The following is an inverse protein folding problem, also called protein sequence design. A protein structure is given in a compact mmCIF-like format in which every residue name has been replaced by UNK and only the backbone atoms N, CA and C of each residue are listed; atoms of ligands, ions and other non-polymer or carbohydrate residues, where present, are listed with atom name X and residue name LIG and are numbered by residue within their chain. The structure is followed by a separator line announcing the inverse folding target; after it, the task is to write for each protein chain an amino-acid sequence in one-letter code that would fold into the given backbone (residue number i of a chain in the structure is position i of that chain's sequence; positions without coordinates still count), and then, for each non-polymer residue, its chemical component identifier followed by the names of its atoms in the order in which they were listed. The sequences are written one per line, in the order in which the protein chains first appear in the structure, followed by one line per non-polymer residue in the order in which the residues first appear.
data_IF_276934074165
#
_entry.id   IF_276934074165
#
_cell.length_a   1.000
_cell.length_b   1.000
_cell.length_c   1.000
_cell.angle_alpha   90.00
_cell.angle_beta   90.00
_cell.angle_gamma   90.00
#
_symmetry.space_group_name_H-M   'P 1'
#
loop_
_entity.id
_entity.type
_entity.pdbx_description
1 polymer ?
#
# COMPACT_ATOMS: atom_id res chain seq x y z
N UNK A 1 0.84 -0.86 -8.15
CA UNK A 1 0.21 0.68 -8.12
C UNK A 1 0.52 1.51 -8.83
N UNK A 2 2.06 1.48 -7.95
CA UNK A 2 3.47 2.72 -9.14
C UNK A 2 3.80 2.65 -10.36
N UNK A 3 3.68 1.40 -11.01
CA UNK A 3 4.25 1.60 -12.21
C UNK A 3 3.66 2.41 -13.69
N UNK A 4 4.81 2.76 -14.60
CA UNK A 4 4.71 3.52 -15.30
C UNK A 4 5.24 3.02 -16.94
N UNK A 5 4.57 3.97 -17.82
CA UNK A 5 4.83 3.41 -19.23
C UNK A 5 6.64 3.58 -18.94
N UNK A 6 7.14 3.30 -19.74
CA UNK A 6 9.09 3.19 -19.95
C UNK A 6 8.99 4.23 -20.28
N UNK A 7 10.24 5.38 -19.92
CA UNK A 7 10.43 6.98 -20.49
C UNK A 7 11.18 6.52 -21.60
N UNK A 8 12.21 5.72 -21.93
CA UNK A 8 12.77 5.38 -23.26
C UNK A 8 11.95 4.86 -24.07
N UNK A 9 12.40 5.14 -25.63
CA UNK A 9 11.65 5.44 -26.93
C UNK A 9 12.08 3.86 -26.96
N UNK A 10 11.49 2.68 -27.02
CA UNK A 10 11.58 1.14 -28.00
C UNK A 10 11.34 0.32 -26.45
N UNK A 11 11.51 0.88 -25.07
CA UNK A 11 10.96 0.20 -23.84
C UNK A 11 10.18 -0.34 -23.73
N UNK A 12 10.31 -1.76 -23.13
CA UNK A 12 9.12 -2.86 -23.13
C UNK A 12 8.44 -3.09 -22.16
N UNK A 13 9.21 -3.00 -20.62
CA UNK A 13 8.46 -3.00 -19.17
C UNK A 13 7.87 -1.78 -18.52
N UNK A 14 7.73 -1.93 -18.00
CA UNK A 14 6.84 -1.10 -16.91
C UNK A 14 8.22 -0.42 -16.22
N UNK A 15 8.57 0.87 -15.57
CA UNK A 15 8.93 1.90 -14.22
C UNK A 15 8.62 1.56 -13.33
N UNK A 16 8.89 1.66 -12.00
CA UNK A 16 7.83 2.42 -11.12
C UNK A 16 8.67 3.56 -11.23
N UNK A 17 7.40 4.30 -10.58
CA UNK A 17 7.49 5.82 -10.45
C UNK A 17 7.01 6.26 -9.45
N UNK A 18 6.65 7.57 -9.31
CA UNK A 18 6.04 8.85 -7.99
C UNK A 18 5.08 7.60 -7.80
N UNK A 19 4.73 7.89 -5.91
CA UNK A 19 3.45 7.12 -5.25
C UNK A 19 2.35 7.64 -6.01
N UNK A 20 1.12 6.72 -6.80
CA UNK A 20 0.20 6.84 -7.65
C UNK A 20 -1.26 7.76 -6.14
N UNK A 21 -0.85 7.15 -5.25
CA UNK A 21 -1.87 8.08 -4.12
C UNK A 21 -1.62 9.49 -3.47
N UNK A 22 -0.57 10.06 -3.99
CA UNK A 22 -0.75 11.41 -3.96
C UNK A 22 -1.81 12.15 -5.33
N UNK A 23 -1.57 11.29 -6.46
CA UNK A 23 -2.02 12.14 -7.58
C UNK A 23 -3.67 11.31 -7.69
N UNK A 24 -3.89 10.69 -6.95
CA UNK A 24 -5.14 9.65 -6.71
C UNK A 24 -6.16 11.09 -5.93
N UNK A 25 -5.29 11.12 -4.80
CA UNK A 25 -5.83 12.25 -3.71
C UNK A 25 -6.19 13.84 -4.18
N UNK A 26 -5.03 14.29 -5.25
CA UNK A 26 -4.99 15.48 -5.81
C UNK A 26 -6.60 15.32 -6.83
N UNK A 27 -7.20 14.26 -7.50
CA UNK A 27 -8.36 13.97 -8.29
C UNK A 27 -9.72 14.10 -7.26
N UNK A 28 -9.58 13.21 -6.53
CA UNK A 28 -10.67 12.81 -5.69
C UNK A 28 -10.95 14.16 -4.72
N UNK A 29 -10.08 15.09 -4.04
CA UNK A 29 -10.03 15.81 -3.04
C UNK A 29 -11.28 15.16 -2.02
N UNK A 30 -10.73 14.51 -1.29
CA UNK A 30 -11.91 13.83 -0.17
C UNK A 30 -11.89 15.42 0.86
N UNK A 31 -13.09 16.05 0.91
CA UNK A 31 -13.59 17.16 1.76
C UNK A 31 -12.63 16.67 3.40
N UNK A 32 -12.29 17.31 4.17
CA UNK A 32 -11.83 17.19 5.70
C UNK A 32 -10.79 15.84 5.50
N UNK A 33 -10.36 16.01 4.42
CA UNK A 33 -9.41 14.58 4.58
C UNK A 33 -8.01 15.45 4.63
N UNK A 34 -7.00 15.41 5.61
CA UNK A 34 -5.68 15.75 5.17
C UNK A 34 -4.53 14.18 5.33
N UNK A 35 -3.72 14.87 3.78
CA UNK A 35 -2.50 13.45 4.20
C UNK A 35 -1.31 13.80 3.54
N UNK A 36 -0.24 12.78 4.07
CA UNK A 36 1.08 13.11 3.63
C UNK A 36 1.43 11.80 3.06
N UNK A 37 2.05 12.12 1.72
CA UNK A 37 2.76 11.07 0.99
C UNK A 37 4.01 11.07 0.69
N UNK A 38 4.81 9.75 1.74
CA UNK A 38 5.86 9.91 1.74
C UNK A 38 6.56 8.14 0.64
N UNK A 39 7.53 8.81 -0.29
CA UNK A 39 7.97 7.30 -1.12
C UNK A 39 8.85 7.01 0.05
N UNK A 40 8.54 5.31 0.02
CA UNK A 40 9.54 4.41 0.99
C UNK A 40 10.61 3.79 0.59
N UNK A 41 10.09 3.19 -0.58
CA UNK A 41 10.92 2.24 -1.36
C UNK A 41 10.36 2.04 -2.80
N UNK A 42 11.17 1.66 -3.99
CA UNK A 42 10.93 1.84 -5.15
C UNK A 42 11.36 0.76 -6.31
N UNK A 43 10.88 0.15 -5.98
CA UNK A 43 11.46 -1.87 -6.17
C UNK A 43 10.12 -2.47 -6.12
N UNK A 44 9.99 -3.53 -7.32
CA UNK A 44 9.40 -4.58 -7.64
C UNK A 44 9.13 -5.42 -6.54
N UNK A 45 7.87 -6.00 -6.02
CA UNK A 45 7.62 -6.66 -4.80
C UNK A 45 8.59 -8.10 -4.39
N UNK A 46 8.95 -8.30 -5.83
CA UNK A 46 9.58 -10.14 -6.18
C UNK A 46 10.94 -9.36 -5.54
N UNK A 47 11.32 -8.91 -6.00
CA UNK A 47 12.35 -7.88 -5.27
C UNK A 47 13.14 -7.12 -3.88
N UNK A 48 11.59 -7.03 -2.99
CA UNK A 48 11.61 -6.72 -1.87
C UNK A 48 12.57 -7.63 -0.54
N UNK A 49 13.46 -6.84 -0.37
CA UNK A 49 14.68 -7.27 1.11
C UNK A 49 13.77 -7.36 2.20
N UNK A 50 14.68 -7.75 3.10
CA UNK A 50 13.89 -7.82 4.47
C UNK A 50 14.09 -6.12 4.99
N UNK A 51 15.19 -5.66 4.59
CA UNK A 51 16.17 -4.57 5.10
C UNK A 51 14.87 -3.22 4.40
N UNK A 52 14.03 -3.60 3.36
CA UNK A 52 12.98 -2.85 2.58
C UNK A 52 11.58 -2.63 3.44
N UNK A 53 11.61 -3.63 3.80
CA UNK A 53 10.77 -4.20 4.68
C UNK A 53 10.31 -3.55 6.45
N UNK A 54 12.00 -3.76 6.98
CA UNK A 54 12.13 -2.32 7.79
C UNK A 54 11.98 -1.34 7.73
N UNK A 55 12.72 -0.78 6.42
CA UNK A 55 12.34 0.87 5.74
C UNK A 55 11.16 0.97 5.83
N UNK A 56 10.07 0.32 5.44
CA UNK A 56 8.38 0.57 5.46
C UNK A 56 8.03 0.64 6.99
N UNK A 57 8.52 -0.48 7.80
CA UNK A 57 8.05 -0.31 9.48
C UNK A 57 8.12 0.92 9.96
N UNK A 58 9.84 0.79 10.26
CA UNK A 58 10.67 2.72 10.39
C UNK A 58 9.81 3.87 9.73
N UNK A 59 9.14 3.70 9.05
CA UNK A 59 8.22 4.44 8.50
C UNK A 59 6.88 4.91 8.92
N UNK A 60 6.10 3.35 9.12
CA UNK A 60 5.21 3.22 9.72
C UNK A 60 5.36 4.07 11.52
N UNK A 61 6.54 3.81 12.28
CA UNK A 61 6.30 3.67 13.41
C UNK A 61 7.08 5.96 13.63
N UNK A 62 7.70 5.69 12.63
CA UNK A 62 8.22 7.50 12.69
C UNK A 62 7.02 8.39 12.51
N UNK A 63 6.03 7.81 11.69
CA UNK A 63 4.93 8.98 11.30
C UNK A 63 3.72 9.28 12.50
N UNK A 64 3.54 10.31 12.99
CA UNK A 64 2.61 10.46 14.07
C UNK A 64 0.76 10.31 13.62
N UNK A 65 0.92 9.57 12.17
CA UNK A 65 -0.50 9.54 12.22
C UNK A 65 -0.54 8.49 12.10
N UNK A 66 -2.07 7.99 13.29
CA UNK A 66 -2.60 7.07 13.20
C UNK A 66 -3.29 6.19 12.36
N UNK A 67 -3.52 6.46 11.33
CA UNK A 67 -4.00 5.73 10.21
C UNK A 67 -2.90 6.03 9.11
N UNK A 68 -2.99 4.89 8.39
CA UNK A 68 -1.42 4.70 7.39
C UNK A 68 -1.80 3.63 6.41
N UNK A 69 -1.48 4.09 5.65
CA UNK A 69 -1.69 3.23 3.92
C UNK A 69 -0.07 2.73 3.49
N UNK A 70 -0.01 1.53 3.28
CA UNK A 70 1.02 1.15 2.67
C UNK A 70 0.71 0.80 1.20
N UNK A 71 1.02 1.35 -0.03
CA UNK A 71 1.21 1.40 -1.30
C UNK A 71 1.95 -0.04 -1.22
N UNK A 72 1.77 -0.96 -1.95
CA UNK A 72 2.34 -2.24 -2.48
C UNK A 72 2.23 -3.10 -3.35
N UNK A 73 3.50 -3.59 -4.19
CA UNK A 73 3.56 -4.61 -5.76
C UNK A 73 2.79 -5.66 -4.93
N UNK A 74 1.95 -6.13 -5.95
CA UNK A 74 1.01 -7.31 -4.88
C UNK A 74 1.38 -8.55 -4.36
N UNK A 75 2.80 -9.16 -5.58
CA UNK A 75 3.13 -10.50 -4.83
C UNK A 75 3.77 -10.74 -3.70
N UNK A 76 4.17 -10.00 -3.09
CA UNK A 76 4.92 -10.12 -1.91
C UNK A 76 4.19 -9.20 -0.64
N UNK A 77 3.17 -8.79 -0.83
CA UNK A 77 2.30 -7.62 -0.64
C UNK A 77 1.88 -8.67 0.83
N UNK A 78 1.61 -9.38 1.31
CA UNK A 78 1.28 -10.44 2.09
C UNK A 78 2.25 -10.55 3.38
N UNK A 79 3.50 -10.64 2.92
CA UNK A 79 4.59 -10.55 3.41
C UNK A 79 5.04 -9.54 4.06
N UNK A 80 4.90 -8.34 3.50
CA UNK A 80 5.14 -7.08 4.23
C UNK A 80 4.21 -6.85 5.22
N UNK A 81 2.54 -6.76 4.58
CA UNK A 81 1.38 -7.24 5.75
C UNK A 81 1.59 -8.22 7.16
N UNK A 82 2.36 -8.92 6.85
CA UNK A 82 2.59 -10.19 7.82
C UNK A 82 4.14 -9.62 8.57
N UNK A 83 5.02 -8.97 8.22
CA UNK A 83 6.17 -8.22 8.52
C UNK A 83 5.53 -7.51 9.48
N UNK A 84 4.53 -6.57 9.45
CA UNK A 84 4.25 -5.50 9.98
C UNK A 84 3.48 -5.87 11.33
N UNK A 85 2.41 -6.49 10.51
CA UNK A 85 1.76 -7.24 11.79
C UNK A 85 2.11 -8.06 12.85
N UNK A 86 3.49 -8.75 12.73
CA UNK A 86 3.93 -9.57 13.74
C UNK A 86 4.99 -8.27 15.03
N UNK A 87 4.81 -7.42 14.52
CA UNK A 87 5.43 -6.02 15.60
C UNK A 87 4.59 -4.88 15.81
N UNK A 88 3.64 -5.33 15.67
CA UNK A 88 2.33 -4.22 15.57
C UNK A 88 1.93 -4.21 17.02
N UNK A 89 1.83 -5.19 18.08
CA UNK A 89 1.55 -4.88 19.36
C UNK A 89 2.48 -4.08 19.90
N UNK A 90 4.03 -4.67 19.76
CA UNK A 90 5.50 -3.61 20.10
C UNK A 90 5.39 -2.30 20.22
N UNK A 91 5.76 -1.55 18.71
CA UNK A 91 5.89 -0.76 18.26
C UNK A 91 4.95 -0.12 17.41
N UNK A 92 3.71 -0.48 17.08
CA UNK A 92 3.38 0.25 15.99
C UNK A 92 1.78 0.51 16.65
N UNK A 93 1.50 0.23 18.00
CA UNK A 93 0.50 0.18 19.05
C UNK A 93 -0.18 1.51 18.75
N UNK A 94 -1.27 1.31 18.58
CA UNK A 94 -2.72 2.46 18.63
C UNK A 94 -2.78 2.61 17.05
N UNK A 95 -2.05 2.14 16.16
CA UNK A 95 -1.53 2.39 14.65
C UNK A 95 -2.71 1.47 13.93
N UNK A 96 -3.56 1.97 12.87
CA UNK A 96 -4.23 1.41 11.83
C UNK A 96 -3.63 1.17 10.66
N UNK A 97 -3.29 0.32 9.92
CA UNK A 97 -2.39 -0.14 8.96
C UNK A 97 -2.67 -0.48 8.08
N UNK A 98 -3.64 0.19 6.81
CA UNK A 98 -3.79 -0.92 5.84
C UNK A 98 -3.07 -1.15 4.33
N UNK A 99 -2.38 -2.43 4.17
CA UNK A 99 -1.55 -2.62 2.81
C UNK A 99 -2.40 -2.88 1.66
N UNK A 100 -2.24 -2.40 0.55
CA UNK A 100 -2.36 -2.36 -0.80
C UNK A 100 -1.88 -2.72 -1.87
N UNK A 101 -2.45 -3.12 -2.77
CA UNK A 101 -2.00 -3.04 -4.21
C UNK A 101 -2.61 -2.92 -5.52
N UNK A 102 -2.34 -2.87 -6.24
CA UNK A 102 -3.07 -3.49 -7.55
C UNK A 102 -2.70 -4.26 -8.51
N UNK A 103 -3.96 -5.31 -9.31
CA UNK A 103 -3.56 -5.83 -10.03
C UNK A 103 -2.91 -5.12 -11.71
N UNK A 104 -3.19 -3.78 -11.88
CA UNK A 104 -3.24 -3.35 -12.65
C UNK A 104 -2.15 -1.78 -12.32
N UNK A 105 -1.25 -1.25 -13.25
CA UNK A 105 -0.44 -0.29 -12.81
C UNK A 105 -1.70 0.97 -13.16
N UNK A 106 -1.61 2.40 -11.49
CA UNK A 106 -2.52 3.38 -12.06
C UNK A 106 -2.37 4.13 -13.41
N UNK A 107 -1.90 4.22 -13.99
CA UNK A 107 -1.95 4.78 -15.73
C UNK A 107 -2.91 3.69 -16.15
N UNK A 108 -3.39 2.63 -16.12
CA UNK A 108 -4.54 2.31 -16.95
C UNK A 108 -5.58 2.53 -16.96
N UNK A 109 -6.51 2.46 -17.43
CA UNK A 109 -7.88 2.91 -17.61
C UNK A 109 -8.96 1.81 -16.42
N UNK A 110 -8.19 0.32 -17.09
CA UNK A 110 -9.45 -0.37 -15.85
C UNK A 110 -8.35 -0.76 -15.20
N UNK A 111 -7.57 0.09 -14.16
CA UNK A 111 -7.15 -0.10 -12.95
C UNK A 111 -7.75 -0.23 -11.67
N UNK A 112 -7.42 -1.25 -11.20
CA UNK A 112 -8.22 -1.27 -9.70
C UNK A 112 -7.45 -0.73 -8.66
N UNK A 113 -6.10 0.14 -8.59
CA UNK A 113 -6.21 1.07 -8.27
C UNK A 113 -6.25 2.38 -7.35
N UNK A 114 -7.58 2.94 -7.64
CA UNK A 114 -8.03 3.88 -7.49
C UNK A 114 -9.41 3.32 -6.38
N UNK A 115 -9.74 1.69 -6.83
CA UNK A 115 -10.65 1.60 -5.92
C UNK A 115 -10.19 0.82 -4.70
N UNK A 116 -9.08 0.22 -4.55
CA UNK A 116 -8.70 -0.85 -3.19
C UNK A 116 -8.15 0.24 -2.91
N UNK A 117 -7.58 1.71 -3.38
CA UNK A 117 -7.35 2.91 -2.29
C UNK A 117 -8.32 3.79 -1.42
N UNK A 118 -9.63 3.84 -2.00
CA UNK A 118 -10.46 4.34 -1.62
C UNK A 118 -10.96 3.21 -0.75
N UNK A 119 -10.81 1.88 -0.65
CA UNK A 119 -11.57 0.66 0.37
C UNK A 119 -10.41 0.89 1.47
N UNK A 120 -8.97 1.35 1.34
CA UNK A 120 -8.48 1.18 2.91
C UNK A 120 -9.00 2.81 3.58
N UNK A 121 -8.68 3.51 2.76
CA UNK A 121 -9.60 4.90 3.72
C UNK A 121 -10.85 4.43 4.29
N UNK A 122 -11.84 3.61 3.69
CA UNK A 122 -12.92 3.03 4.42
C UNK A 122 -12.83 2.37 5.26
N UNK A 123 -11.78 1.25 5.06
CA UNK A 123 -11.41 0.16 6.11
C UNK A 123 -10.91 1.16 7.31
N UNK A 124 -9.80 1.70 7.42
CA UNK A 124 -9.19 2.61 8.64
C UNK A 124 -10.37 3.46 8.98
N UNK A 125 -11.06 3.79 8.62
CA UNK A 125 -12.19 4.44 9.61
C UNK A 125 -12.91 3.58 10.49
N UNK A 126 -13.32 2.47 10.10
CA UNK A 126 -13.76 1.50 10.67
C UNK A 126 -12.84 1.00 12.11
N UNK A 127 -12.18 0.40 11.41
CA UNK A 127 -10.84 -0.55 12.08
C UNK A 127 -10.38 0.02 13.90
N UNK A 128 -10.46 -1.03 14.13
CA UNK A 128 -10.14 -1.32 15.61
C UNK A 128 -7.86 -0.90 15.04
N UNK A 129 -7.09 -0.60 16.09
CA UNK A 129 -5.56 -0.45 15.46
C UNK A 129 -5.40 -1.90 15.49
N UNK A 130 -4.07 -2.00 14.19
CA UNK A 130 -4.00 -2.95 14.14
C UNK A 130 -2.95 -3.28 11.99
N UNK A 131 -3.36 -4.60 11.59
CA UNK A 131 -2.55 -4.53 10.23
C UNK A 131 -3.60 -5.38 9.42
N UNK A 132 -3.96 -4.23 8.29
CA UNK A 132 -4.80 -5.17 7.03
C UNK A 132 -4.54 -5.09 6.01
N UNK A 133 -5.12 -6.13 5.02
CA UNK A 133 -4.58 -6.23 3.92
C UNK A 133 -5.96 -5.70 3.24
N UNK A 134 -6.32 -4.99 1.72
CA UNK A 134 -7.46 -4.63 1.53
C UNK A 134 -7.06 -4.88 -0.34
N UNK A 135 -7.85 -5.75 -1.06
CA UNK A 135 -7.53 -6.06 -2.00
C UNK A 135 -9.23 -6.18 -2.93
N UNK A 136 -9.92 -5.89 -3.85
CA UNK A 136 -10.72 -5.99 -4.53
C UNK A 136 -12.00 -5.92 -3.52
N UNK A 137 -12.14 -5.00 -2.87
CA UNK A 137 -13.71 -4.66 -1.80
C UNK A 137 -13.04 -5.50 -0.69
N UNK A 138 -12.36 -5.98 -0.31
CA UNK A 138 -11.87 -6.93 0.76
C UNK A 138 -11.34 -6.51 1.56
N UNK A 139 -11.30 -6.70 3.01
CA UNK A 139 -10.67 -6.18 4.32
C UNK A 139 -9.89 -7.18 4.90
N UNK A 140 -9.17 -8.28 5.30
CA UNK A 140 -8.30 -9.24 6.12
C UNK A 140 -7.42 -8.68 6.89
N UNK A 141 -7.74 -9.12 8.23
CA UNK A 141 -6.57 -8.78 8.82
C UNK A 141 -4.90 -10.11 8.48
N UNK A 142 -4.01 -9.06 8.78
CA UNK A 142 -2.70 -9.86 8.30
C UNK A 142 -2.37 -10.94 8.41
N UNK A 143 -2.89 -11.75 9.65
CA UNK A 143 -3.06 -13.39 10.23
C UNK A 143 -4.22 -13.97 9.81
N UNK A 144 -4.96 -13.56 8.83
CA UNK A 144 -6.13 -14.11 8.31
C UNK A 144 -5.90 -13.86 6.22
N UNK A 145 -5.41 -13.59 6.14
CA UNK A 145 -5.16 -13.22 4.47
C UNK A 145 -4.11 -14.01 4.00
N UNK A 146 -4.98 -14.61 2.85
CA UNK A 146 -4.30 -16.00 2.00
C UNK A 146 -4.29 -15.59 0.34
N UNK A 147 -3.30 -15.42 -0.44
CA UNK A 147 -3.35 -15.78 -1.69
C UNK A 147 -3.96 -16.69 -2.04
N UNK A 148 -4.96 -16.28 -3.09
CA UNK A 148 -5.91 -17.44 -3.95
C UNK A 148 -4.52 -18.00 -4.94
N UNK A 149 -4.19 -19.27 -5.44
CA UNK A 149 -3.25 -19.88 -5.62
C UNK A 149 -3.77 -20.64 -7.11
N UNK A 150 -5.18 -20.92 -7.24
CA UNK A 150 -5.98 -21.12 -8.45
C UNK A 150 -6.16 -20.43 -9.27
#
# INVERSE_FOLDING_TARGET
IDKAYPRLLGGWAFEIADPAAGRILERVVPAGFASTVQSVCKKDSQELTEADRRAVFAACQATECGRVVVTHGTDTLIETAAYLGARHADCLAGKRICVTGAMRPERMVDTDAHFNLGVCFGALSLATPGVYVCMNGVVHRWDAVVRDTE
#
